data_IF_132963160694
#
_entry.id   IF_132963160694
#
_cell.length_a   1.000
_cell.length_b   1.000
_cell.length_c   1.000
_cell.angle_alpha   90.00
_cell.angle_beta   90.00
_cell.angle_gamma   90.00
#
_symmetry.space_group_name_H-M   'P 1'
#
loop_
_entity.id
_entity.type
_entity.pdbx_description
1 polymer ?
#
# COMPACT_ATOMS: atom_id res chain seq x y z
N UNK A 1 41.00 30.38 -73.45
CA UNK A 1 40.31 31.07 -72.00
C UNK A 1 40.46 29.41 -71.33
N UNK A 2 41.34 28.68 -70.90
CA UNK A 2 41.50 27.89 -69.35
C UNK A 2 40.43 28.28 -67.95
N UNK A 3 39.42 27.53 -68.03
CA UNK A 3 38.72 27.75 -67.16
C UNK A 3 39.04 26.88 -65.79
N UNK A 4 39.35 27.36 -64.59
CA UNK A 4 40.09 26.78 -63.40
C UNK A 4 39.30 26.41 -62.50
N UNK A 5 39.00 25.30 -62.17
CA UNK A 5 37.96 24.39 -61.35
C UNK A 5 38.04 24.57 -59.96
N UNK A 6 37.31 25.25 -59.02
CA UNK A 6 38.00 25.56 -57.89
C UNK A 6 36.93 24.37 -56.91
N UNK A 7 37.36 23.79 -56.08
CA UNK A 7 37.13 22.74 -55.38
C UNK A 7 36.74 23.72 -53.90
N UNK A 8 35.26 24.03 -53.54
CA UNK A 8 35.14 24.04 -52.29
C UNK A 8 35.17 22.56 -51.26
N UNK A 9 35.76 22.63 -50.26
CA UNK A 9 35.36 22.00 -49.16
C UNK A 9 34.79 22.07 -48.14
N UNK A 10 33.54 21.93 -48.01
CA UNK A 10 33.01 21.95 -47.12
C UNK A 10 33.34 20.97 -45.35
N UNK A 11 33.63 21.98 -44.11
CA UNK A 11 33.87 21.35 -43.45
C UNK A 11 32.82 20.73 -42.69
N UNK A 12 32.92 19.73 -42.10
CA UNK A 12 31.38 19.74 -41.12
C UNK A 12 31.93 19.46 -40.09
N UNK A 13 31.56 20.69 -39.19
CA UNK A 13 31.75 20.75 -37.94
C UNK A 13 30.69 19.86 -37.15
N UNK A 14 31.55 18.47 -35.97
CA UNK A 14 30.48 17.82 -35.20
C UNK A 14 30.69 17.92 -34.23
N UNK A 15 29.75 19.38 -33.90
CA UNK A 15 29.35 19.74 -32.13
C UNK A 15 29.04 18.52 -31.40
N UNK A 16 29.92 17.85 -30.69
CA UNK A 16 29.71 17.02 -29.54
C UNK A 16 28.82 17.29 -28.39
N UNK A 17 27.55 17.06 -28.74
CA UNK A 17 26.59 17.61 -27.39
C UNK A 17 27.27 16.87 -26.44
N UNK A 18 27.95 17.40 -25.37
CA UNK A 18 27.45 17.23 -23.59
C UNK A 18 26.07 16.71 -23.53
N UNK A 19 25.75 15.84 -23.46
CA UNK A 19 24.29 15.98 -22.36
C UNK A 19 25.03 16.65 -21.01
N UNK A 20 24.53 17.51 -20.78
CA UNK A 20 24.68 18.12 -18.99
C UNK A 20 23.92 17.06 -18.63
N UNK A 21 23.71 16.12 -17.56
CA UNK A 21 23.02 15.61 -16.67
C UNK A 21 22.53 16.45 -15.52
N UNK A 22 21.29 16.65 -16.00
CA UNK A 22 20.36 17.19 -15.04
C UNK A 22 20.54 17.15 -13.55
N UNK A 23 21.13 17.65 -12.60
CA UNK A 23 21.70 17.46 -11.26
C UNK A 23 20.17 16.93 -10.88
N UNK A 24 20.11 15.36 -9.50
CA UNK A 24 19.01 15.17 -9.10
C UNK A 24 18.70 15.98 -7.85
N UNK A 25 17.08 16.26 -7.83
CA UNK A 25 16.30 16.85 -7.56
C UNK A 25 16.80 17.05 -5.59
N UNK A 26 16.75 18.14 -4.86
CA UNK A 26 16.95 17.38 -3.73
C UNK A 26 16.34 16.88 -3.00
N UNK A 27 16.44 16.30 -1.95
CA UNK A 27 15.04 15.94 -1.14
C UNK A 27 14.38 16.62 -0.03
N UNK A 28 13.11 16.24 0.14
CA UNK A 28 11.76 17.42 0.16
C UNK A 28 11.40 17.03 1.60
N UNK A 29 11.85 17.69 2.83
CA UNK A 29 11.16 17.64 3.96
C UNK A 29 9.88 17.10 4.54
N UNK A 30 10.02 16.08 5.04
CA UNK A 30 8.47 16.10 5.63
C UNK A 30 9.01 16.17 6.92
N UNK A 31 7.57 16.44 7.53
CA UNK A 31 7.70 17.23 9.21
C UNK A 31 6.04 16.60 9.41
N UNK A 32 6.26 15.97 10.51
CA UNK A 32 4.68 16.09 11.26
C UNK A 32 4.73 17.43 12.05
N UNK A 33 3.58 18.33 12.47
CA UNK A 33 3.16 19.42 12.96
C UNK A 33 2.09 19.55 13.96
N UNK A 34 2.19 19.75 15.39
CA UNK A 34 0.94 19.58 15.84
C UNK A 34 -0.02 20.83 15.41
N UNK A 35 -1.46 21.39 15.50
CA UNK A 35 -2.32 21.85 15.09
C UNK A 35 -3.06 22.78 16.18
N UNK A 36 -3.97 23.14 16.21
CA UNK A 36 -5.46 23.46 17.06
C UNK A 36 -6.27 22.39 16.84
N UNK A 37 -6.29 21.33 15.70
CA UNK A 37 -6.75 20.51 15.85
C UNK A 37 -6.79 19.63 15.42
N UNK A 38 -5.24 19.33 16.29
CA UNK A 38 -4.58 17.67 15.85
C UNK A 38 -3.23 18.18 15.44
N UNK A 39 -3.00 17.12 14.30
CA UNK A 39 -1.97 17.02 13.50
C UNK A 39 -1.84 16.91 11.95
N UNK A 40 -0.66 17.58 11.37
CA UNK A 40 -0.56 17.95 10.03
C UNK A 40 0.40 17.41 9.81
N UNK A 41 0.50 16.47 8.45
CA UNK A 41 1.93 16.50 7.51
C UNK A 41 2.16 17.50 6.60
N UNK A 42 3.51 17.55 6.76
CA UNK A 42 3.84 18.56 5.59
C UNK A 42 5.04 18.09 4.90
N UNK A 43 5.01 18.62 3.64
CA UNK A 43 6.26 18.20 2.92
C UNK A 43 6.47 19.57 1.99
N UNK A 44 8.23 19.78 2.40
CA UNK A 44 8.13 21.10 1.75
C UNK A 44 8.20 22.40 2.52
N UNK A 45 7.10 22.00 3.75
CA UNK A 45 6.38 23.26 4.31
C UNK A 45 5.20 23.41 3.96
N UNK A 46 4.37 22.54 3.19
CA UNK A 46 3.56 22.66 2.84
C UNK A 46 1.94 21.60 3.09
N UNK A 47 1.19 21.84 3.61
CA UNK A 47 -0.10 20.71 4.04
C UNK A 47 0.34 19.60 2.97
N UNK A 48 0.64 18.14 3.33
CA UNK A 48 0.30 17.35 2.63
C UNK A 48 -1.19 16.15 2.80
N UNK A 49 -1.80 15.54 2.54
CA UNK A 49 -2.85 14.64 2.76
C UNK A 49 -2.36 14.05 1.58
N UNK A 50 -2.46 12.53 2.09
CA UNK A 50 -2.09 11.37 1.98
C UNK A 50 -3.01 10.42 1.00
N UNK A 51 -3.08 10.09 -0.38
CA UNK A 51 -4.26 9.56 -0.95
C UNK A 51 -3.46 8.38 -1.66
N UNK A 52 -3.32 7.62 -0.45
CA UNK A 52 -2.40 6.22 -0.76
C UNK A 52 -2.99 4.90 -1.08
N UNK A 53 -1.98 4.41 -1.82
CA UNK A 53 -2.19 2.95 -2.05
C UNK A 53 -0.90 1.54 -1.80
N UNK A 54 -1.20 0.81 -0.84
CA UNK A 54 0.02 -0.30 -1.01
C UNK A 54 -0.15 -0.95 -2.69
N UNK A 55 1.21 -0.57 -2.93
CA UNK A 55 1.39 -0.85 -4.62
C UNK A 55 1.85 -2.34 -4.63
N UNK A 56 1.33 -2.85 -5.57
CA UNK A 56 1.65 -4.51 -5.93
C UNK A 56 2.16 -4.62 -7.37
N UNK A 57 2.30 -3.64 -7.84
CA UNK A 57 2.70 -3.90 -9.53
C UNK A 57 3.53 -2.26 -10.17
N UNK A 58 4.18 -2.34 -11.28
CA UNK A 58 4.33 -0.79 -11.64
C UNK A 58 3.53 -0.21 -12.19
N UNK A 59 2.08 0.65 -11.88
CA UNK A 59 1.63 0.98 -12.63
C UNK A 59 1.25 2.47 -11.78
N UNK A 60 2.00 3.80 -11.29
CA UNK A 60 2.33 4.44 -11.02
C UNK A 60 1.37 5.36 -11.95
N UNK A 61 2.07 5.42 -13.41
CA UNK A 61 1.10 6.19 -14.20
C UNK A 61 -0.27 6.21 -13.97
N UNK A 62 -1.19 5.11 -14.29
CA UNK A 62 -2.48 4.70 -13.88
C UNK A 62 -3.20 5.01 -12.46
N UNK A 63 -2.35 4.68 -11.21
CA UNK A 63 -3.02 5.34 -10.43
C UNK A 63 -2.70 6.79 -10.05
N UNK A 64 -1.92 7.36 -10.33
CA UNK A 64 -1.68 8.99 -10.15
C UNK A 64 -3.06 9.79 -11.00
N UNK A 65 -3.35 8.82 -12.12
CA UNK A 65 -4.43 9.14 -13.46
C UNK A 65 -5.67 9.51 -12.77
N UNK A 66 -5.94 8.26 -11.29
CA UNK A 66 -7.24 7.89 -10.66
C UNK A 66 -7.34 8.81 -9.63
N UNK A 67 -6.60 10.20 -9.53
CA UNK A 67 -5.87 11.21 -8.15
C UNK A 67 -5.06 10.28 -6.76
N UNK A 68 -4.46 9.23 -7.10
CA UNK A 68 -3.57 8.97 -6.08
C UNK A 68 -2.10 9.90 -6.01
N UNK A 69 -1.77 9.96 -5.14
CA UNK A 69 -0.36 10.66 -5.12
C UNK A 69 0.77 10.38 -3.79
N UNK A 70 0.63 8.98 -3.22
CA UNK A 70 1.61 8.31 -2.34
C UNK A 70 1.10 7.36 -2.40
N UNK A 71 2.76 5.74 -2.87
CA UNK A 71 2.38 4.93 -2.52
C UNK A 71 3.08 3.83 -1.27
N UNK A 72 2.74 3.10 -0.56
CA UNK A 72 3.71 2.13 -0.31
C UNK A 72 4.37 0.98 -0.62
N UNK A 73 5.56 1.06 0.12
CA UNK A 73 6.43 -0.46 -0.28
C UNK A 73 6.54 -1.21 0.85
N UNK A 74 7.27 -2.30 0.87
CA UNK A 74 7.67 -2.88 2.15
C UNK A 74 8.78 -3.58 2.06
N UNK A 75 9.72 -3.29 1.14
CA UNK A 75 10.83 -3.80 1.39
C UNK A 75 12.37 -2.69 -0.36
N UNK A 76 13.00 -2.40 -0.05
CA UNK A 76 13.24 -1.92 -0.78
C UNK A 76 14.72 -2.81 -1.13
N UNK A 77 14.56 -3.95 -1.17
CA UNK A 77 15.59 -5.12 -1.79
C UNK A 77 14.83 -6.30 -1.81
N UNK A 78 13.18 -6.33 -2.49
CA UNK A 78 12.66 -7.33 -2.69
C UNK A 78 13.32 -8.12 -3.95
N UNK A 79 13.35 -9.10 -4.44
CA UNK A 79 14.37 -9.24 -5.91
C UNK A 79 13.54 -8.99 -7.34
N UNK A 80 12.15 -8.47 -7.32
CA UNK A 80 11.27 -8.15 -8.41
C UNK A 80 11.66 -6.66 -8.28
N UNK A 81 11.72 -5.84 -7.47
CA UNK A 81 11.53 -4.38 -7.63
C UNK A 81 12.98 -3.52 -7.61
N UNK A 82 12.91 -3.09 -8.52
CA UNK A 82 13.73 -2.00 -8.68
C UNK A 82 13.72 -0.60 -7.92
N UNK A 83 13.96 -0.17 -6.73
CA UNK A 83 13.62 0.64 -5.63
C UNK A 83 14.08 2.38 -6.55
N UNK A 84 15.30 1.87 -7.02
CA UNK A 84 15.47 3.35 -7.37
C UNK A 84 14.37 3.89 -8.77
N UNK A 85 14.41 2.83 -9.74
CA UNK A 85 13.27 3.11 -10.60
C UNK A 85 12.15 3.39 -10.13
N UNK A 86 11.14 2.55 -9.41
CA UNK A 86 10.09 2.77 -8.26
C UNK A 86 10.29 4.40 -8.09
N UNK A 87 10.95 4.39 -7.54
CA UNK A 87 11.33 6.22 -6.98
C UNK A 87 11.58 7.09 -8.04
N UNK A 88 12.28 6.79 -9.12
CA UNK A 88 12.26 7.42 -10.48
C UNK A 88 10.89 7.92 -10.92
N UNK A 89 9.96 6.25 -11.35
CA UNK A 89 8.75 6.83 -11.74
C UNK A 89 7.53 7.13 -10.99
N UNK A 90 7.86 7.54 -9.30
CA UNK A 90 7.07 8.01 -8.74
C UNK A 90 7.27 9.55 -8.79
N UNK A 91 8.28 10.09 -8.61
CA UNK A 91 9.21 11.55 -9.02
C UNK A 91 8.45 12.03 -10.32
N UNK A 92 8.10 11.30 -11.69
CA UNK A 92 8.05 11.74 -12.47
C UNK A 92 6.48 11.53 -12.74
N UNK A 93 5.89 11.00 -12.13
CA UNK A 93 3.73 10.85 -11.94
C UNK A 93 3.62 12.21 -10.91
N UNK A 94 4.44 12.78 -10.07
CA UNK A 94 4.35 13.40 -8.72
C UNK A 94 3.66 12.45 -7.50
N UNK A 95 4.17 11.17 -7.57
CA UNK A 95 3.59 10.42 -6.23
C UNK A 95 5.00 10.38 -5.51
N UNK A 96 4.81 10.39 -4.60
CA UNK A 96 5.30 9.88 -3.01
C UNK A 96 5.32 8.86 -2.51
N UNK A 97 6.74 8.05 -1.73
CA UNK A 97 6.56 6.77 -1.23
C UNK A 97 6.84 6.56 -0.01
N UNK A 98 6.32 5.78 0.92
CA UNK A 98 6.05 5.55 2.23
C UNK A 98 7.43 4.39 1.85
N UNK A 99 8.50 4.97 2.08
CA UNK A 99 9.46 3.46 1.71
C UNK A 99 9.90 2.59 2.54
N UNK A 100 9.29 1.25 2.26
CA UNK A 100 9.96 -0.10 3.24
C UNK A 100 10.94 -0.55 3.26
N UNK A 101 11.40 -0.84 4.88
CA UNK A 101 12.47 -1.16 5.43
C UNK A 101 12.15 -2.15 5.68
N UNK A 102 12.46 -3.85 4.93
CA UNK A 102 12.26 -5.05 5.86
C UNK A 102 12.72 -5.66 6.64
N UNK A 103 12.91 -5.36 7.77
CA UNK A 103 13.09 -6.35 8.68
C UNK A 103 12.63 -7.36 8.92
N UNK A 104 13.02 -8.59 9.56
CA UNK A 104 12.97 -10.10 9.50
C UNK A 104 12.05 -9.89 10.67
N UNK A 105 10.54 -10.69 10.91
CA UNK A 105 10.21 -10.69 12.14
C UNK A 105 10.45 -12.16 12.40
N UNK A 106 10.10 -12.24 13.86
CA UNK A 106 10.69 -13.55 14.67
C UNK A 106 9.60 -14.41 14.34
N UNK A 107 8.37 -14.26 13.45
CA UNK A 107 7.89 -15.39 13.02
C UNK A 107 8.36 -16.28 11.79
N UNK A 108 9.34 -15.34 11.11
CA UNK A 108 10.03 -16.37 10.29
C UNK A 108 11.70 -16.40 10.64
N UNK A 109 11.81 -16.83 12.27
CA UNK A 109 13.01 -17.57 12.40
C UNK A 109 13.73 -16.49 13.02
N UNK A 110 14.01 -14.88 12.72
CA UNK A 110 14.79 -14.07 13.48
C UNK A 110 14.73 -14.03 14.97
N UNK A 111 16.07 -14.17 15.44
CA UNK A 111 16.35 -14.38 16.69
C UNK A 111 16.65 -13.05 17.36
N UNK A 112 15.85 -11.82 18.08
CA UNK A 112 16.41 -10.98 18.67
C UNK A 112 17.19 -10.79 19.83
N UNK A 113 17.63 -12.10 20.23
CA UNK A 113 18.52 -12.31 21.25
C UNK A 113 20.26 -12.37 21.06
N UNK A 114 20.29 -12.36 19.57
CA UNK A 114 21.76 -12.66 18.54
C UNK A 114 21.84 -11.25 18.25
N UNK A 115 23.07 -10.82 19.10
CA UNK A 115 23.28 -9.20 18.82
C UNK A 115 24.06 -9.23 17.50
N UNK A 116 24.70 -10.41 17.13
CA UNK A 116 25.38 -10.66 15.58
C UNK A 116 24.21 -10.17 14.85
N UNK A 117 23.43 -10.98 14.91
CA UNK A 117 21.89 -10.72 13.43
C UNK A 117 21.60 -9.67 13.28
N UNK A 118 21.21 -9.14 14.88
CA UNK A 118 20.75 -7.71 14.84
C UNK A 118 21.42 -6.57 14.61
N UNK A 119 22.79 -6.56 14.99
CA UNK A 119 23.56 -5.91 14.36
C UNK A 119 24.29 -5.84 12.67
N UNK A 120 23.86 -7.18 12.19
CA UNK A 120 23.94 -7.03 10.80
C UNK A 120 22.42 -6.79 9.86
N UNK A 121 21.50 -6.52 10.56
CA UNK A 121 20.41 -6.30 10.05
C UNK A 121 19.90 -4.77 10.14
N UNK A 122 20.88 -4.42 11.38
CA UNK A 122 21.18 -2.82 11.10
C UNK A 122 22.02 -2.17 10.09
N UNK A 123 22.61 -2.37 10.01
CA UNK A 123 23.75 -2.28 8.84
C UNK A 123 23.16 -1.95 7.73
N UNK A 124 22.35 -3.64 7.13
CA UNK A 124 21.80 -3.92 6.15
C UNK A 124 20.62 -2.50 6.12
N UNK A 125 20.18 -2.05 6.55
CA UNK A 125 18.91 -0.88 7.07
C UNK A 125 19.91 0.34 6.51
N UNK A 126 20.91 0.39 7.43
CA UNK A 126 21.89 1.48 7.08
C UNK A 126 22.41 1.68 5.48
N UNK A 127 22.93 1.06 4.97
CA UNK A 127 23.12 1.10 3.81
C UNK A 127 21.55 1.26 2.80
N UNK A 128 20.58 0.93 2.53
CA UNK A 128 19.88 1.17 2.10
C UNK A 128 19.26 2.78 2.57
N UNK A 129 19.02 2.80 3.78
CA UNK A 129 19.02 4.53 3.94
C UNK A 129 19.36 5.34 2.92
N UNK A 130 21.12 5.34 3.26
CA UNK A 130 21.84 5.83 2.59
C UNK A 130 21.99 5.95 1.28
N UNK A 131 20.98 5.11 0.15
CA UNK A 131 20.56 4.72 -1.33
C UNK A 131 19.71 5.74 -1.27
N UNK A 132 18.87 5.99 -0.68
CA UNK A 132 17.20 6.69 -0.95
C UNK A 132 17.05 7.97 -0.15
N UNK A 133 17.88 8.33 0.58
CA UNK A 133 17.29 8.94 1.72
C UNK A 133 17.17 10.35 1.26
N UNK A 134 17.90 10.92 -0.46
CA UNK A 134 18.38 11.63 -0.61
C UNK A 134 17.26 12.15 -2.00
N UNK A 135 16.16 11.05 -1.87
CA UNK A 135 15.55 11.02 -3.57
C UNK A 135 14.01 11.92 -3.01
N UNK A 136 13.40 12.63 -4.01
CA UNK A 136 12.59 13.47 -3.83
C UNK A 136 11.28 12.84 -3.55
N UNK A 137 10.76 11.89 -3.90
CA UNK A 137 9.79 11.53 -3.56
C UNK A 137 9.32 10.35 -2.58
N UNK A 138 10.84 10.40 -1.93
CA UNK A 138 10.65 9.79 -0.29
C UNK A 138 9.63 10.47 0.30
N UNK A 139 8.81 10.09 0.76
CA UNK A 139 7.62 10.68 1.92
C UNK A 139 8.29 10.20 3.72
N UNK A 140 8.72 9.05 3.82
CA UNK A 140 8.89 8.29 5.36
C UNK A 140 9.56 6.93 4.86
N UNK A 141 10.07 6.90 6.19
CA UNK A 141 10.71 5.60 6.06
C UNK A 141 9.66 4.36 7.02
N UNK A 142 9.23 3.16 6.94
CA UNK A 142 8.54 2.55 7.38
C UNK A 142 9.75 1.58 7.91
N UNK A 143 9.74 1.43 9.04
CA UNK A 143 10.55 0.12 9.90
C UNK A 143 10.13 -0.94 9.69
N UNK A 144 10.20 -2.02 8.95
CA UNK A 144 9.61 -3.25 9.01
C UNK A 144 8.06 -3.53 8.89
N UNK A 145 7.33 -4.76 9.09
CA UNK A 145 6.14 -5.18 8.68
C UNK A 145 5.44 -5.63 9.32
N UNK A 146 4.18 -5.68 10.16
CA UNK A 146 4.03 -6.23 11.12
C UNK A 146 4.79 -7.40 12.39
N UNK A 147 5.66 -6.45 12.64
CA UNK A 147 6.77 -7.22 13.83
C UNK A 147 6.14 -7.70 14.95
N UNK A 148 4.88 -7.22 15.49
CA UNK A 148 3.65 -7.84 16.36
C UNK A 148 3.47 -8.83 16.15
N UNK A 149 3.18 -9.24 14.93
CA UNK A 149 2.43 -10.83 14.23
C UNK A 149 3.07 -11.98 14.94
N UNK A 150 2.52 -12.60 15.94
CA UNK A 150 3.54 -13.44 16.53
C UNK A 150 4.61 -13.96 17.13
N UNK A 151 5.06 -12.64 17.38
CA UNK A 151 5.82 -12.19 18.28
C UNK A 151 6.43 -12.41 19.79
N UNK A 152 7.15 -13.01 20.15
CA UNK A 152 7.83 -13.27 21.77
C UNK A 152 8.50 -12.36 22.78
N UNK A 153 9.83 -11.85 21.59
CA UNK A 153 11.01 -11.46 22.04
C UNK A 153 10.71 -9.57 21.93
N UNK A 154 10.26 -8.90 22.58
CA UNK A 154 10.14 -7.73 22.88
C UNK A 154 11.09 -6.44 22.16
N UNK A 155 12.46 -6.93 22.33
CA UNK A 155 13.53 -6.40 21.51
C UNK A 155 13.68 -6.82 20.49
N UNK A 156 12.64 -6.84 19.47
CA UNK A 156 12.16 -6.40 18.04
C UNK A 156 12.29 -5.12 18.41
N UNK A 157 11.81 -4.48 18.88
CA UNK A 157 11.32 -2.66 19.52
C UNK A 157 12.72 -2.18 20.18
N UNK A 158 13.70 -2.67 20.31
CA UNK A 158 14.91 -2.11 21.00
C UNK A 158 15.32 -1.93 19.18
N UNK A 159 15.49 -2.92 18.53
CA UNK A 159 16.41 -3.21 17.04
C UNK A 159 15.63 -2.07 16.47
N UNK A 160 14.05 -1.44 16.23
CA UNK A 160 13.41 -1.07 15.15
C UNK A 160 13.98 -0.04 15.92
N UNK A 161 14.38 0.83 17.36
CA UNK A 161 14.29 1.87 18.16
C UNK A 161 16.09 2.35 17.15
N UNK A 162 16.87 1.74 17.00
CA UNK A 162 18.31 1.73 16.71
C UNK A 162 18.49 1.74 15.22
N UNK A 163 17.52 1.56 14.66
CA UNK A 163 16.89 1.99 12.96
C UNK A 163 16.58 3.45 13.10
N UNK A 164 15.42 3.59 13.38
CA UNK A 164 15.14 4.95 13.90
C UNK A 164 16.46 6.24 14.26
N UNK A 165 16.82 5.98 15.29
CA UNK A 165 18.15 6.52 15.23
C UNK A 165 18.99 6.98 14.19
N UNK A 166 19.34 5.77 14.22
CA UNK A 166 20.33 5.78 12.52
C UNK A 166 19.75 6.40 11.55
N UNK A 167 18.66 6.51 11.02
CA UNK A 167 17.97 7.22 10.18
C UNK A 167 17.59 9.02 10.40
N UNK A 168 17.59 9.36 11.86
CA UNK A 168 17.43 10.30 12.20
C UNK A 168 18.62 11.14 12.10
N UNK A 169 20.11 10.45 12.43
CA UNK A 169 21.40 11.21 12.54
C UNK A 169 21.25 11.00 11.11
N UNK A 170 21.10 10.12 9.78
CA UNK A 170 21.79 10.04 8.42
C UNK A 170 20.64 10.89 7.41
N UNK A 171 19.13 11.27 7.65
CA UNK A 171 18.39 11.54 7.13
C UNK A 171 17.77 12.75 7.71
N UNK A 172 17.80 13.74 7.86
CA UNK A 172 17.23 14.64 8.62
C UNK A 172 15.81 15.32 8.04
N UNK A 173 15.83 14.53 6.68
CA UNK A 173 13.98 14.85 5.77
C UNK A 173 13.23 14.59 6.55
N UNK A 174 13.14 13.31 6.54
CA UNK A 174 12.04 12.09 6.37
C UNK A 174 11.98 11.97 7.38
N UNK A 175 10.16 11.56 7.97
CA UNK A 175 10.20 10.63 9.12
C UNK A 175 10.38 9.03 9.40
N UNK A 176 10.10 8.72 10.57
CA UNK A 176 10.29 7.27 10.69
C UNK A 176 8.83 6.98 11.28
N UNK A 177 8.35 5.52 11.17
CA UNK A 177 7.19 4.94 11.69
C UNK A 177 7.63 3.35 11.26
N UNK A 178 6.95 2.11 12.17
CA UNK A 178 6.88 0.72 12.36
C UNK A 178 5.02 0.87 12.41
N UNK A 179 5.33 -0.64 11.75
CA UNK A 179 3.52 -1.23 11.26
C UNK A 179 3.61 -2.42 12.43
N UNK A 180 1.76 -2.05 12.90
CA UNK A 180 1.41 -3.62 13.43
C UNK A 180 0.15 -3.92 12.78
N UNK A 181 0.16 -5.29 12.72
CA UNK A 181 -1.06 -6.63 12.58
C UNK A 181 -2.31 -5.60 13.70
N UNK A 182 -3.24 -4.70 13.37
CA UNK A 182 -4.40 -4.29 14.13
C UNK A 182 -3.59 -2.65 14.98
N UNK A 183 -4.59 -2.27 15.99
CA UNK A 183 -4.53 -1.87 16.55
C UNK A 183 -4.73 -2.26 17.91
N UNK A 184 -3.21 -2.32 18.94
CA UNK A 184 -3.28 -3.13 19.90
C UNK A 184 -2.43 -2.38 21.04
N UNK A 185 -2.89 -1.78 22.16
CA UNK A 185 -2.60 -0.74 23.45
C UNK A 185 -1.67 -1.94 23.82
N UNK A 186 -1.30 -2.73 24.48
CA UNK A 186 -0.43 -3.43 25.00
C UNK A 186 1.02 -3.10 23.65
N UNK A 187 0.75 -3.69 23.00
CA UNK A 187 1.91 -3.47 21.79
C UNK A 187 2.16 -1.81 21.86
N UNK A 188 1.25 -1.23 21.53
CA UNK A 188 1.62 0.78 21.62
C UNK A 188 2.27 0.91 22.44
N UNK A 189 2.29 0.35 24.13
CA UNK A 189 3.21 0.90 25.04
C UNK A 189 4.17 0.15 25.42
N UNK A 190 4.62 -0.95 24.79
CA UNK A 190 5.81 -1.60 24.09
C UNK A 190 6.71 -0.61 23.68
N UNK A 191 6.09 -0.40 22.21
CA UNK A 191 6.94 0.49 21.02
C UNK A 191 7.08 1.57 21.62
N UNK A 192 6.11 2.30 22.02
CA UNK A 192 6.54 3.94 23.09
C UNK A 192 7.65 3.54 23.92
N UNK A 193 7.82 2.41 25.17
CA UNK A 193 8.73 2.38 25.55
C UNK A 193 10.26 1.53 25.02
N UNK A 194 10.32 1.07 24.62
CA UNK A 194 11.28 0.52 23.58
C UNK A 194 11.85 1.19 22.27
N UNK A 195 10.58 2.20 21.56
CA UNK A 195 11.32 2.98 20.02
C UNK A 195 11.23 4.09 20.31
N UNK A 196 11.36 4.70 21.22
CA UNK A 196 11.21 6.40 21.47
C UNK A 196 11.89 7.11 20.57
N UNK A 197 12.92 6.61 19.39
CA UNK A 197 13.02 7.23 18.26
C UNK A 197 12.48 7.33 17.42
N UNK A 198 11.17 6.99 17.47
CA UNK A 198 10.17 6.59 15.96
C UNK A 198 9.19 7.86 16.52
N UNK A 199 9.23 8.53 14.82
CA UNK A 199 8.19 9.68 14.93
C UNK A 199 6.56 9.55 15.47
N UNK A 200 5.93 8.27 15.02
CA UNK A 200 4.75 8.22 15.28
C UNK A 200 4.84 6.29 14.70
N UNK A 201 3.38 5.55 15.26
CA UNK A 201 2.84 4.23 14.73
C UNK A 201 2.00 4.32 14.50
N UNK A 202 2.14 3.11 13.20
CA UNK A 202 0.90 3.31 12.15
C UNK A 202 0.55 1.41 12.30
N UNK A 203 -0.68 1.34 11.40
CA UNK A 203 -1.62 0.14 11.98
C UNK A 203 -1.97 -0.69 10.72
N UNK A 204 -2.33 -1.08 10.79
CA UNK A 204 -2.81 -2.34 9.35
C UNK A 204 -4.31 -2.43 9.30
N UNK A 205 -5.34 -2.23 9.22
CA UNK A 205 -6.11 -2.31 9.68
C UNK A 205 -7.41 -3.02 8.61
N UNK A 206 -7.93 -4.40 8.15
CA UNK A 206 -8.99 -4.60 7.40
C UNK A 206 -10.83 -4.46 8.26
N UNK A 207 -11.29 -5.09 8.24
CA UNK A 207 -12.42 -5.33 8.80
C UNK A 207 -12.74 -4.50 10.55
N UNK A 208 -11.53 -5.06 11.54
CA UNK A 208 -11.53 -4.46 12.39
C UNK A 208 -11.45 -2.63 12.53
N UNK A 209 -10.79 -2.17 11.23
CA UNK A 209 -10.91 -0.85 11.46
C UNK A 209 -12.37 -0.28 11.76
N UNK A 210 -13.09 -0.50 11.28
CA UNK A 210 -14.68 -0.08 11.42
C UNK A 210 -14.80 0.17 13.04
N UNK A 211 -13.80 -0.60 14.03
CA UNK A 211 -13.77 0.01 15.27
C UNK A 211 -12.99 0.99 15.75
N UNK A 212 -11.94 1.52 15.28
CA UNK A 212 -10.80 2.35 15.31
C UNK A 212 -11.00 3.09 16.39
N UNK A 213 -11.95 3.87 15.72
CA UNK A 213 -12.39 5.50 16.64
C UNK A 213 -12.80 4.93 17.94
N UNK A 214 -13.52 4.25 18.12
CA UNK A 214 -13.82 3.90 19.78
C UNK A 214 -12.75 3.21 20.24
N UNK A 215 -11.81 2.22 19.64
CA UNK A 215 -10.70 1.88 21.25
C UNK A 215 -9.90 2.96 21.01
N UNK A 216 -9.50 4.05 20.16
CA UNK A 216 -8.27 5.38 20.04
C UNK A 216 -9.44 6.09 21.53
N UNK A 217 -10.91 6.21 21.28
CA UNK A 217 -11.13 6.73 22.00
C UNK A 217 -11.22 6.15 23.64
N UNK A 218 -11.08 4.94 24.14
CA UNK A 218 -11.43 3.66 25.15
C UNK A 218 -10.15 3.98 25.65
N UNK A 219 -8.88 3.99 24.63
CA UNK A 219 -7.63 4.04 25.51
C UNK A 219 -6.63 5.61 25.33
N UNK A 220 -7.35 6.28 25.03
CA UNK A 220 -6.75 7.66 25.36
C UNK A 220 -5.95 8.19 24.50
N UNK A 221 -6.08 7.00 23.27
CA UNK A 221 -4.51 7.57 22.71
C UNK A 221 -4.70 8.89 21.54
N UNK A 222 -3.77 9.53 21.93
CA UNK A 222 -4.17 10.82 21.01
C UNK A 222 -2.78 11.12 20.02
N UNK A 223 -1.85 10.81 20.01
CA UNK A 223 -0.90 10.49 19.10
C UNK A 223 -0.96 10.68 17.50
N UNK A 224 -0.36 11.15 16.66
CA UNK A 224 -0.49 10.99 15.29
C UNK A 224 -0.57 9.97 14.82
N UNK A 225 -1.23 8.92 13.81
CA UNK A 225 -0.78 7.74 13.23
C UNK A 225 -0.84 7.34 12.04
N UNK A 226 -0.98 6.92 10.75
CA UNK A 226 -1.35 6.44 9.82
C UNK A 226 -1.52 4.79 10.02
N UNK A 227 -3.13 4.35 9.13
CA UNK A 227 -3.24 3.65 8.42
C UNK A 227 -2.62 3.18 7.56
N UNK A 228 -1.77 1.95 7.31
CA UNK A 228 -0.78 1.80 6.27
C UNK A 228 -1.41 0.98 5.39
N UNK A 229 -2.37 -0.10 5.74
CA UNK A 229 -3.00 -1.00 4.84
C UNK A 229 -4.41 -0.78 5.37
N UNK A 230 -5.43 -0.25 4.69
CA UNK A 230 -6.73 -0.62 4.49
C UNK A 230 -7.39 -1.36 3.47
N UNK A 231 -8.33 -1.76 3.52
CA UNK A 231 -9.61 -2.58 2.51
C UNK A 231 -10.28 -3.35 2.36
N UNK A 232 -10.38 -4.68 1.58
CA UNK A 232 -11.52 -5.44 1.83
C UNK A 232 -11.34 -6.02 3.28
N UNK A 233 -12.70 -7.01 3.64
CA UNK A 233 -13.02 -7.26 4.66
C UNK A 233 -11.65 -8.89 4.68
N UNK A 234 -10.58 -9.27 5.68
CA UNK A 234 -9.97 -10.20 5.89
C UNK A 234 -10.78 -11.58 5.64
N UNK A 235 -10.28 -12.70 5.28
CA UNK A 235 -10.81 -13.74 5.11
C UNK A 235 -11.22 -14.81 6.29
N UNK A 236 -10.21 -14.19 7.82
CA UNK A 236 -10.59 -14.82 8.62
C UNK A 236 -11.47 -13.67 9.34
N UNK A 237 -12.26 -13.01 9.05
CA UNK A 237 -13.18 -12.29 9.32
C UNK A 237 -14.57 -12.07 8.86
N UNK A 238 -14.72 -13.01 7.32
CA UNK A 238 -16.06 -13.28 7.10
C UNK A 238 -16.19 -14.99 7.62
N UNK A 239 -17.89 -14.80 7.06
CA UNK A 239 -18.37 -16.15 7.81
C UNK A 239 -18.00 -17.51 6.59
N UNK A 240 -17.92 -18.36 6.60
CA UNK A 240 -17.47 -20.05 6.60
C UNK A 240 -18.74 -20.89 5.58
N UNK A 241 -18.36 -21.63 5.07
CA UNK A 241 -18.94 -22.65 4.49
C UNK A 241 -18.85 -23.61 5.16
N UNK A 242 -19.74 -24.73 5.64
CA UNK A 242 -19.71 -26.08 6.62
C UNK A 242 -18.26 -26.78 6.55
N UNK A 243 -17.75 -27.12 5.00
CA UNK A 243 -16.34 -27.29 5.73
C UNK A 243 -14.84 -26.15 5.39
N UNK A 244 -15.14 -24.85 6.09
CA UNK A 244 -14.21 -23.70 6.48
C UNK A 244 -14.03 -23.02 5.36
N UNK A 245 -14.34 -22.82 3.67
CA UNK A 245 -14.26 -21.81 2.66
C UNK A 245 -14.74 -20.99 3.29
N UNK A 246 -13.88 -19.58 3.08
CA UNK A 246 -14.57 -18.19 3.72
C UNK A 246 -15.30 -17.68 2.00
N UNK A 247 -16.24 -16.89 2.68
CA UNK A 247 -16.93 -16.59 1.78
C UNK A 247 -16.54 -14.95 1.27
N UNK A 248 -15.60 -15.13 -0.09
CA UNK A 248 -15.66 -14.08 -0.21
C UNK A 248 -16.77 -12.87 -0.73
N UNK A 249 -16.48 -11.44 -0.35
CA UNK A 249 -17.23 -10.49 -1.06
C UNK A 249 -17.22 -10.34 -2.48
N UNK A 250 -18.22 -9.70 -3.46
CA UNK A 250 -18.22 -9.19 -4.77
C UNK A 250 -17.63 -8.04 -4.74
N UNK A 251 -17.18 -7.46 -5.85
CA UNK A 251 -16.36 -6.79 -6.43
C UNK A 251 -17.32 -5.13 -5.42
N UNK A 252 -18.59 -5.26 -5.63
CA UNK A 252 -19.40 -4.01 -5.82
C UNK A 252 -19.38 -3.96 -3.80
N UNK A 253 -19.97 -5.49 -3.05
CA UNK A 253 -19.64 -5.34 -1.58
C UNK A 253 -17.96 -4.96 -1.15
N UNK A 254 -17.43 -4.81 -2.06
CA UNK A 254 -15.93 -4.53 -1.69
C UNK A 254 -15.62 -3.20 -1.45
N UNK A 255 -16.23 -2.39 -3.05
CA UNK A 255 -16.64 -1.10 -3.03
C UNK A 255 -17.51 -0.25 -1.72
N UNK A 256 -18.37 -0.64 -1.70
CA UNK A 256 -19.41 -0.62 -0.55
C UNK A 256 -18.74 -0.33 0.62
N UNK A 257 -17.82 -1.66 1.13
CA UNK A 257 -16.78 -1.49 2.14
C UNK A 257 -15.87 -0.24 2.26
N UNK A 258 -15.19 0.05 1.13
CA UNK A 258 -13.69 1.30 1.02
C UNK A 258 -14.68 2.54 0.91
N UNK A 259 -15.89 2.71 0.50
CA UNK A 259 -16.48 3.92 0.36
C UNK A 259 -16.90 4.72 2.19
N UNK A 260 -17.60 3.11 2.89
CA UNK A 260 -17.80 2.99 4.66
C UNK A 260 -16.53 3.13 5.14
N UNK A 261 -15.27 2.54 4.91
CA UNK A 261 -14.13 2.89 5.32
C UNK A 261 -13.91 4.39 5.45
N UNK A 262 -14.19 4.81 4.26
CA UNK A 262 -13.54 6.28 4.18
C UNK A 262 -14.31 7.25 5.07
N UNK A 263 -16.02 6.89 5.06
CA UNK A 263 -16.77 8.38 5.42
C UNK A 263 -17.04 7.90 7.06
N UNK A 264 -16.68 6.34 7.45
CA UNK A 264 -17.35 6.48 9.22
C UNK A 264 -15.82 6.23 9.64
N UNK A 265 -14.12 6.13 8.73
CA UNK A 265 -13.08 6.46 10.01
C UNK A 265 -12.50 6.86 9.86
N UNK A 266 -11.90 6.67 8.41
CA UNK A 266 -10.62 7.61 7.80
C UNK A 266 -10.56 9.04 7.77
N UNK A 267 -12.18 9.50 7.34
CA UNK A 267 -12.21 11.12 6.88
C UNK A 267 -12.76 11.79 8.52
N UNK A 268 -13.55 10.94 9.44
CA UNK A 268 -13.47 11.41 10.94
C UNK A 268 -12.38 11.30 11.86
N UNK A 269 -11.70 10.52 11.52
CA UNK A 269 -10.29 10.60 11.62
C UNK A 269 -8.79 11.77 11.51
N UNK A 270 -9.37 12.47 10.18
CA UNK A 270 -8.59 13.67 9.74
C UNK A 270 -8.02 14.09 11.08
N UNK A 271 -7.26 14.72 11.41
CA UNK A 271 -6.23 15.50 12.51
C UNK A 271 -5.71 14.93 13.42
N UNK A 272 -5.90 13.68 13.44
CA UNK A 272 -5.14 12.18 13.92
C UNK A 272 -4.14 11.58 13.10
N UNK A 273 -5.01 11.33 12.27
CA UNK A 273 -5.23 10.31 11.68
C UNK A 273 -4.26 11.38 10.19
N UNK A 274 -2.83 10.89 10.03
CA UNK A 274 -1.88 11.49 8.83
C UNK A 274 -1.71 11.92 7.70
N UNK A 275 -2.57 10.07 7.68
CA UNK A 275 -2.54 9.56 6.05
C UNK A 275 -2.57 8.21 6.10
N UNK A 276 -2.97 7.96 4.79
CA UNK A 276 -3.67 6.24 4.87
C UNK A 276 -3.30 5.37 3.51
N UNK A 277 -3.38 4.44 3.20
CA UNK A 277 -2.59 3.51 2.29
C UNK A 277 -4.43 2.08 1.87
N UNK A 278 -4.82 2.46 0.75
CA UNK A 278 -5.71 1.60 0.53
C UNK A 278 -4.82 0.07 0.02
N UNK A 279 -5.39 -1.19 0.36
CA UNK A 279 -4.59 -2.36 -0.02
C UNK A 279 -5.60 -3.05 -0.90
N UNK A 280 -5.26 -3.28 -1.58
CA UNK A 280 -4.36 -3.96 -2.73
C UNK A 280 -3.92 -3.17 -4.52
N UNK A 281 -3.64 -1.97 -4.56
CA UNK A 281 -3.01 -1.57 -5.80
C UNK A 281 -2.06 -2.68 -6.65
N UNK A 282 -3.14 -3.88 -7.39
CA UNK A 282 -2.43 -4.68 -8.11
C UNK A 282 -2.96 -6.56 -7.72
N UNK A 283 -2.56 -7.13 -7.76
CA UNK A 283 -3.04 -8.27 -7.72
C UNK A 283 -1.76 -9.18 -6.96
N UNK A 284 -2.76 -10.36 -5.99
CA UNK A 284 -1.60 -11.25 -5.53
C UNK A 284 -2.89 -12.01 -4.99
N UNK A 285 -2.25 -13.32 -5.31
CA UNK A 285 -2.93 -14.16 -4.78
C UNK A 285 -3.17 -14.05 -3.03
N UNK A 286 -4.18 -14.24 -2.80
CA UNK A 286 -4.37 -14.05 -1.12
C UNK A 286 -5.50 -14.80 -0.84
N UNK A 287 -5.82 -15.97 0.15
CA UNK A 287 -6.79 -16.93 -0.05
C UNK A 287 -7.41 -17.26 -1.74
N UNK A 288 -7.82 -16.60 -2.31
CA UNK A 288 -7.98 -16.56 -3.43
C UNK A 288 -7.44 -15.58 -4.50
N UNK A 289 -7.46 -15.25 -5.58
CA UNK A 289 -7.07 -13.83 -6.69
C UNK A 289 -7.50 -13.03 -6.49
N UNK A 290 -8.42 -12.72 -5.80
CA UNK A 290 -9.24 -11.92 -6.01
C UNK A 290 -9.26 -10.89 -4.69
N UNK A 291 -9.19 -11.43 -3.63
CA UNK A 291 -9.54 -11.26 -2.09
C UNK A 291 -9.02 -9.90 -2.05
N UNK A 292 -8.14 -9.37 -2.07
CA UNK A 292 -7.51 -7.70 -1.59
C UNK A 292 -7.48 -6.74 -3.02
N UNK A 293 -7.12 -7.63 -3.99
CA UNK A 293 -7.06 -6.98 -5.78
C UNK A 293 -7.76 -6.08 -5.62
N UNK A 294 -7.16 -4.55 -5.94
CA UNK A 294 -8.34 -3.67 -6.85
C UNK A 294 -7.89 -4.02 -8.40
N UNK A 295 -6.90 -4.47 -8.17
CA UNK A 295 -6.76 -5.24 -10.02
C UNK A 295 -6.83 -6.43 -10.16
N UNK A 296 -7.18 -6.87 -11.45
CA UNK A 296 -7.80 -8.33 -11.84
C UNK A 296 -6.57 -9.00 -12.44
N UNK A 297 -5.90 -10.16 -12.35
CA UNK A 297 -4.79 -11.06 -12.76
C UNK A 297 -4.03 -10.34 -14.21
N UNK A 298 -4.97 -9.68 -15.33
CA UNK A 298 -5.10 -9.43 -16.31
C UNK A 298 -5.01 -7.82 -16.21
N UNK A 299 -5.12 -7.06 -15.07
CA UNK A 299 -4.90 -5.62 -14.88
C UNK A 299 -5.96 -4.96 -15.10
N UNK A 300 -7.04 -5.20 -15.17
CA UNK A 300 -8.56 -4.57 -15.63
C UNK A 300 -9.00 -4.16 -13.74
N UNK A 301 -9.26 -2.78 -13.77
CA UNK A 301 -9.86 -2.30 -12.72
C UNK A 301 -10.91 -2.82 -11.77
N UNK A 302 -11.58 -3.07 -10.62
CA UNK A 302 -13.08 -2.82 -10.16
C UNK A 302 -13.45 -2.22 -9.59
N UNK A 303 -14.30 -2.01 -8.75
CA UNK A 303 -15.25 -1.25 -8.62
C UNK A 303 -14.25 0.09 -7.05
N UNK A 304 -13.99 -1.00 -6.84
CA UNK A 304 -13.14 -0.52 -5.65
C UNK A 304 -12.24 1.16 -6.13
N UNK A 305 -11.83 0.58 -7.28
CA UNK A 305 -10.95 1.90 -8.08
C UNK A 305 -11.74 2.91 -8.63
N UNK A 306 -13.29 2.61 -9.16
CA UNK A 306 -14.27 3.77 -9.16
C UNK A 306 -14.13 4.52 -7.74
N UNK A 307 -14.33 3.69 -6.86
CA UNK A 307 -14.74 4.59 -5.08
C UNK A 307 -13.32 5.30 -5.15
N UNK A 308 -12.36 4.89 -5.05
CA UNK A 308 -10.94 5.60 -4.44
C UNK A 308 -10.57 6.82 -5.50
N UNK A 309 -11.30 6.53 -6.60
CA UNK A 309 -11.22 7.58 -8.05
C UNK A 309 -12.32 9.07 -7.14
N UNK A 310 -13.19 9.07 -7.10
CA UNK A 310 -14.40 9.66 -6.68
C UNK A 310 -13.77 9.96 -5.29
N UNK A 311 -13.01 9.36 -4.64
CA UNK A 311 -12.45 9.73 -2.96
C UNK A 311 -11.78 10.56 -3.58
N UNK A 312 -10.51 10.77 -4.10
CA UNK A 312 -9.13 11.29 -4.71
C UNK A 312 -9.92 12.44 -5.21
N UNK A 313 -10.49 12.59 -6.47
CA UNK A 313 -10.78 13.56 -7.48
C UNK A 313 -11.80 14.21 -7.17
N UNK A 314 -13.14 13.68 -6.54
CA UNK A 314 -14.31 14.54 -5.90
C UNK A 314 -15.51 14.25 -7.52
N UNK A 315 -15.04 13.15 -8.04
CA UNK A 315 -16.09 13.05 -9.21
C UNK A 315 -15.91 11.12 -9.33
N UNK A 316 -16.66 11.16 -9.82
CA UNK A 316 -17.10 9.48 -10.80
C UNK A 316 -15.76 9.31 -11.77
N UNK A 317 -15.61 8.26 -12.51
CA UNK A 317 -15.05 7.72 -13.68
C UNK A 317 -15.96 8.09 -14.09
N UNK A 318 -15.37 8.89 -15.71
CA UNK A 318 -16.30 8.64 -16.89
C UNK A 318 -17.01 7.85 -17.22
N UNK A 319 -16.12 6.25 -17.28
CA UNK A 319 -16.78 5.05 -17.31
C UNK A 319 -16.28 4.07 -16.23
N UNK A 320 -17.37 3.88 -15.79
CA UNK A 320 -17.60 2.91 -14.20
C UNK A 320 -17.61 1.14 -14.25
N UNK A 321 -16.88 0.76 -13.62
CA UNK A 321 -17.16 -0.90 -13.53
C UNK A 321 -18.53 -1.48 -13.35
N UNK A 322 -18.85 -2.47 -13.98
CA UNK A 322 -19.96 -3.04 -13.59
C UNK A 322 -20.21 -3.17 -12.23
N UNK A 323 -21.42 -3.08 -11.82
CA UNK A 323 -21.40 -3.34 -10.37
C UNK A 323 -22.13 -5.38 -10.24
N UNK A 324 -21.63 -6.04 -9.31
CA UNK A 324 -22.40 -7.20 -9.50
C UNK A 324 -23.14 -7.31 -7.76
N UNK A 325 -24.31 -7.36 -8.13
CA UNK A 325 -25.30 -7.45 -7.06
C UNK A 325 -25.56 -8.78 -6.33
N UNK A 326 -25.60 -10.34 -7.53
CA UNK A 326 -24.91 -10.93 -6.93
C UNK A 326 -24.64 -12.72 -7.79
N UNK A 327 -24.17 -13.64 -7.36
CA UNK A 327 -23.71 -14.76 -7.92
C UNK A 327 -24.44 -15.50 -7.09
N UNK A 328 -24.87 -16.80 -8.11
CA UNK A 328 -25.79 -17.68 -7.45
C UNK A 328 -25.68 -19.10 -7.99
N UNK A 329 -25.66 -20.21 -7.71
CA UNK A 329 -25.02 -21.62 -8.11
C UNK A 329 -26.34 -22.73 -8.29
N UNK A 330 -27.18 -22.52 -8.79
CA UNK A 330 -28.51 -23.57 -8.41
C UNK A 330 -29.06 -22.71 -7.89
N UNK A 331 -29.44 -21.49 -8.25
CA UNK A 331 -30.51 -20.18 -7.32
C UNK A 331 -30.14 -20.02 -6.23
N UNK A 332 -29.03 -21.25 -5.52
CA UNK A 332 -28.44 -20.40 -4.19
C UNK A 332 -27.56 -19.54 -4.12
N UNK A 333 -26.79 -18.77 -3.39
CA UNK A 333 -26.11 -18.17 -2.84
C UNK A 333 -25.42 -17.55 -1.14
N UNK A 334 -24.46 -16.60 -1.26
CA UNK A 334 -24.13 -16.33 0.26
C UNK A 334 -25.45 -16.91 0.98
N UNK A 335 -25.62 -16.65 2.24
CA UNK A 335 -24.77 -17.21 2.74
C UNK A 335 -25.07 -19.13 3.07
N UNK A 336 -25.44 -19.70 1.92
CA UNK A 336 -25.31 -21.27 1.76
C UNK A 336 -24.24 -21.50 1.50
N UNK A 337 -24.10 -22.93 2.77
CA UNK A 337 -22.95 -24.31 1.61
C UNK A 337 -23.67 -24.84 0.55
N UNK A 338 -22.96 -24.54 -0.61
CA UNK A 338 -24.10 -25.56 -2.01
C UNK A 338 -23.03 -26.61 -1.90
N UNK A 339 -23.98 -27.70 -1.95
CA UNK A 339 -23.51 -29.02 -2.07
C UNK A 339 -24.17 -29.71 -3.16
N UNK A 340 -23.35 -30.55 -4.19
CA UNK A 340 -23.76 -30.53 -5.56
C UNK A 340 -23.63 -32.11 -5.57
N UNK A 341 -24.70 -32.69 -6.65
CA UNK A 341 -24.41 -34.06 -6.79
C UNK A 341 -22.97 -34.28 -7.94
N UNK A 342 -22.25 -35.23 -7.97
CA UNK A 342 -21.39 -35.53 -9.15
C UNK A 342 -22.13 -35.86 -10.61
N UNK A 343 -21.29 -35.25 -11.44
CA UNK A 343 -21.95 -35.69 -12.94
C UNK A 343 -23.48 -35.27 -13.19
N UNK A 344 -24.41 -34.37 -12.38
CA UNK A 344 -25.33 -33.33 -12.61
C UNK A 344 -24.87 -32.11 -13.47
N UNK A 345 -25.63 -31.38 -13.93
CA UNK A 345 -25.70 -29.76 -14.64
C UNK A 345 -26.19 -28.97 -13.59
N UNK A 346 -25.61 -28.22 -13.42
CA UNK A 346 -26.56 -26.68 -12.62
C UNK A 346 -25.70 -25.71 -13.30
N UNK A 347 -27.18 -24.60 -13.10
CA UNK A 347 -26.86 -23.05 -13.63
C UNK A 347 -26.25 -22.52 -12.72
N UNK A 348 -24.97 -21.94 -13.50
CA UNK A 348 -24.83 -20.62 -12.62
C UNK A 348 -24.73 -19.15 -13.32
N UNK A 349 -25.53 -18.38 -12.40
CA UNK A 349 -26.28 -16.86 -12.71
C UNK A 349 -25.32 -15.28 -12.11
N UNK A 350 -25.43 -14.76 -12.49
CA UNK A 350 -24.36 -13.78 -12.13
C UNK A 350 -25.62 -12.13 -12.49
N UNK A 351 -26.15 -11.34 -11.15
CA UNK A 351 -26.81 -10.35 -11.44
C UNK A 351 -25.89 -8.96 -11.46
N UNK A 352 -26.14 -8.50 -12.88
CA UNK A 352 -24.91 -7.75 -13.04
C UNK A 352 -25.28 -6.25 -13.50
N UNK A 353 -25.23 -5.16 -13.37
CA UNK A 353 -25.48 -4.21 -13.87
C UNK A 353 -24.05 -3.08 -14.11
N UNK A 354 -23.92 -2.72 -15.78
CA UNK A 354 -23.32 -1.49 -16.57
C UNK A 354 -23.88 -0.17 -15.96
N UNK A 355 -23.24 0.63 -14.91
CA UNK A 355 -23.85 2.03 -15.11
C UNK A 355 -24.23 3.20 -16.03
N UNK A 356 -23.36 2.50 -17.35
CA UNK A 356 -23.14 3.10 -18.72
C UNK A 356 -24.01 2.60 -19.53
N UNK A 357 -24.62 1.14 -18.86
CA UNK A 357 -25.61 0.44 -20.11
C UNK A 357 -24.81 -0.02 -21.25
N UNK A 358 -23.50 -0.58 -21.10
CA UNK A 358 -22.62 -0.68 -22.18
C UNK A 358 -22.75 -2.53 -21.82
N UNK A 359 -22.40 -2.85 -23.21
CA UNK A 359 -22.37 -4.62 -23.19
C UNK A 359 -21.65 -5.27 -22.33
N UNK A 360 -21.73 -6.32 -21.71
CA UNK A 360 -21.03 -7.34 -20.91
C UNK A 360 -20.31 -8.44 -21.13
N UNK A 361 -19.13 -8.44 -21.06
CA UNK A 361 -18.38 -9.83 -21.63
C UNK A 361 -18.15 -10.90 -20.31
N UNK A 362 -18.61 -12.11 -20.21
CA UNK A 362 -18.85 -12.83 -19.20
C UNK A 362 -17.49 -13.96 -19.14
N UNK A 363 -16.54 -14.55 -18.15
CA UNK A 363 -15.44 -14.72 -18.14
C UNK A 363 -15.68 -15.63 -17.14
N UNK A 364 -16.22 -17.28 -17.32
CA UNK A 364 -16.19 -18.24 -15.64
C UNK A 364 -15.32 -19.07 -16.43
N UNK A 365 -14.89 -19.27 -14.85
CA UNK A 365 -13.89 -20.06 -14.02
C UNK A 365 -13.95 -20.61 -12.88
N UNK A 366 -13.99 -21.99 -13.28
CA UNK A 366 -14.19 -23.02 -11.52
C UNK A 366 -12.74 -23.94 -11.10
N UNK A 367 -12.48 -23.46 -9.93
CA UNK A 367 -11.11 -23.66 -9.55
C UNK A 367 -11.06 -24.77 -8.30
N UNK A 368 -10.36 -25.51 -7.94
CA UNK A 368 -10.24 -26.09 -6.97
C UNK A 368 -10.39 -24.87 -5.74
N UNK A 369 -10.79 -24.88 -4.30
CA UNK A 369 -10.43 -24.09 -3.20
C UNK A 369 -9.12 -23.82 -2.70
N UNK A 370 -8.98 -23.06 -2.27
CA UNK A 370 -7.10 -22.64 -2.50
C UNK A 370 -7.10 -23.05 -0.71
N UNK A 371 -6.01 -24.09 -0.79
CA UNK A 371 -5.36 -24.54 -0.08
C UNK A 371 -3.77 -24.15 1.30
N UNK A 372 -4.27 -22.64 0.20
CA UNK A 372 -3.15 -21.34 0.96
C UNK A 372 -3.11 -21.10 2.24
N UNK A 373 -2.27 -20.95 3.00
CA UNK A 373 -1.98 -20.75 4.24
C UNK A 373 -1.78 -19.81 4.50
N UNK A 374 -0.80 -18.91 4.03
CA UNK A 374 0.16 -17.94 3.84
C UNK A 374 -0.45 -16.39 4.27
N UNK A 375 -0.28 -16.21 5.49
CA UNK A 375 -0.51 -14.86 6.10
C UNK A 375 0.45 -13.87 5.82
N UNK A 376 0.23 -12.74 5.17
CA UNK A 376 1.19 -11.58 5.23
C UNK A 376 2.00 -11.58 4.22
#
# INVERSE_FOLDING_TARGET
MRYALMFLTTACLVTAGCSESIPPSPPVKVEIVETESGYQLLRGGEPYTVKGAGMGVDDIERFASHGGNSIRTWSTTRARQDTRALLDAAEAHGVTVALGLGMAPERHGFDYDDPKAVAAQLETMRTEVLKYRDHPALLLWVIGNELNHHYTNPRVYDAVNDVAEMIRELDPNHPTTTTTSGYKPEVNVEILARAPALDFISFQMYGSLFGLRDRLAETGYDAPFMVTEWGAIGWWETDKTEWGAAFETTSSEKADAFDRALREVLIPLEGQLIGSYAFFWGQKQERTPTWFGMLTEDGKETEVVDVMHRAWTGQWPDNRTPRVNALRLDGRGYPESIVLTVGQQYDAAIDVADPEGDPLLYRWELKPESAATSEG
#
